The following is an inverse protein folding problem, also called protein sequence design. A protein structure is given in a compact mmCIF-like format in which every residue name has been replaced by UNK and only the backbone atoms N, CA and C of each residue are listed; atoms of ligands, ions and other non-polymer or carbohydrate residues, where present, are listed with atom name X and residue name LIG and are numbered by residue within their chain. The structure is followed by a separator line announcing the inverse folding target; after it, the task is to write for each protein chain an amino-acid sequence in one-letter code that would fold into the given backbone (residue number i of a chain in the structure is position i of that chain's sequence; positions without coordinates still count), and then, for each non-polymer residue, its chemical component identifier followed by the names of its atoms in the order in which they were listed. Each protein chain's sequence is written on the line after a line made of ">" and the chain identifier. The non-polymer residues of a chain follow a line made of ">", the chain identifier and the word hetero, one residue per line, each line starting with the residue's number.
data_IF_388947593637
#
_entry.id   IF_388947593637
#
_cell.length_a   1.000
_cell.length_b   1.000
_cell.length_c   1.000
_cell.angle_alpha   90.00
_cell.angle_beta   90.00
_cell.angle_gamma   90.00
#
_symmetry.space_group_name_H-M   'P 1'
#
loop_
_entity.id
_entity.type
_entity.pdbx_description
1 polymer ?
#
# COMPACT_ATOMS: atom_id res chain seq x y z
N UNK A 1 -2.49 -35.98 41.41
CA UNK A 1 -1.46 -34.42 41.84
C UNK A 1 -0.40 -34.61 40.75
N UNK A 2 -0.73 -34.87 38.86
CA UNK A 2 0.76 -35.39 38.26
C UNK A 2 0.53 -34.16 37.07
N UNK A 3 -0.77 -32.95 37.50
CA UNK A 3 -0.77 -31.94 36.09
C UNK A 3 -0.38 -30.70 36.59
N UNK A 4 -0.16 -30.22 37.53
CA UNK A 4 0.27 -29.15 37.97
C UNK A 4 1.75 -28.89 37.32
N UNK A 5 2.72 -30.02 37.49
CA UNK A 5 3.91 -30.05 37.12
C UNK A 5 4.37 -29.63 35.70
N UNK A 6 3.45 -30.34 34.47
CA UNK A 6 3.62 -29.75 33.63
C UNK A 6 2.79 -28.62 32.90
N UNK A 7 2.30 -27.94 33.84
CA UNK A 7 2.29 -27.18 33.07
C UNK A 7 3.32 -25.38 33.48
N UNK A 8 3.92 -25.98 34.69
CA UNK A 8 5.13 -24.77 34.89
C UNK A 8 6.42 -24.85 34.27
N UNK A 9 6.31 -26.79 33.89
CA UNK A 9 7.46 -27.25 32.69
C UNK A 9 7.48 -26.31 31.02
N UNK A 10 5.77 -26.23 30.73
CA UNK A 10 5.49 -25.31 29.59
C UNK A 10 6.02 -24.36 29.77
N UNK A 11 5.73 -23.28 30.88
CA UNK A 11 5.88 -22.30 31.00
C UNK A 11 7.31 -21.38 31.01
N UNK A 12 7.78 -22.25 32.23
CA UNK A 12 9.22 -22.41 32.04
C UNK A 12 10.08 -22.48 30.37
N UNK A 13 9.62 -23.57 29.93
CA UNK A 13 10.41 -23.98 28.40
C UNK A 13 9.98 -22.36 27.35
N UNK A 14 8.98 -22.11 27.17
CA UNK A 14 8.46 -20.74 26.81
C UNK A 14 9.29 -19.68 27.21
N UNK A 15 9.50 -19.41 28.41
CA UNK A 15 10.71 -18.05 28.20
C UNK A 15 11.50 -18.51 28.44
N UNK A 16 12.32 -19.73 28.54
CA UNK A 16 13.55 -20.01 27.98
C UNK A 16 13.51 -20.06 26.53
N UNK A 17 12.56 -20.10 25.87
CA UNK A 17 12.84 -20.12 24.26
C UNK A 17 12.07 -18.84 23.96
N UNK A 18 11.59 -17.85 24.33
CA UNK A 18 10.90 -16.57 23.84
C UNK A 18 11.93 -15.09 23.28
N UNK A 19 13.32 -15.21 23.47
CA UNK A 19 14.57 -14.51 23.06
C UNK A 19 15.05 -15.36 21.86
N UNK A 20 15.10 -16.85 21.85
CA UNK A 20 15.62 -17.40 21.01
C UNK A 20 14.35 -17.12 19.69
N UNK A 21 13.22 -17.84 19.82
CA UNK A 21 11.79 -17.20 19.23
C UNK A 21 11.85 -15.87 18.42
N UNK A 22 11.72 -14.90 19.29
CA UNK A 22 11.81 -13.60 19.25
C UNK A 22 13.08 -12.84 17.66
N UNK A 23 14.20 -13.91 17.93
CA UNK A 23 15.21 -13.25 17.03
C UNK A 23 15.25 -14.40 15.77
N UNK A 24 14.58 -15.17 15.83
CA UNK A 24 14.00 -16.28 14.40
C UNK A 24 13.11 -16.20 13.73
N UNK A 25 11.79 -15.75 14.64
CA UNK A 25 10.93 -15.18 14.45
C UNK A 25 10.14 -13.91 14.95
N UNK A 26 10.54 -12.50 14.20
CA UNK A 26 10.34 -11.48 15.10
C UNK A 26 9.05 -11.23 14.85
N UNK A 27 8.11 -10.57 15.99
CA UNK A 27 6.67 -10.26 15.70
C UNK A 27 6.88 -9.23 14.24
N UNK A 28 6.09 -9.00 13.64
CA UNK A 28 5.61 -8.27 12.64
C UNK A 28 4.81 -6.97 12.82
N UNK A 29 4.76 -5.94 13.00
CA UNK A 29 3.75 -4.91 12.73
C UNK A 29 3.72 -4.41 11.27
N UNK A 30 2.51 -4.50 10.85
CA UNK A 30 2.07 -3.63 9.41
C UNK A 30 1.15 -2.25 9.99
N UNK A 31 1.75 -1.15 9.33
CA UNK A 31 1.56 0.36 9.21
C UNK A 31 1.30 0.61 8.36
N UNK A 32 -0.06 1.47 8.28
CA UNK A 32 -0.60 2.00 7.27
C UNK A 32 -0.40 3.59 7.65
N UNK A 33 0.21 4.58 7.31
CA UNK A 33 0.47 5.72 7.91
C UNK A 33 -0.72 6.74 6.42
N UNK A 34 -1.46 7.38 6.69
CA UNK A 34 -2.13 8.34 6.26
C UNK A 34 -1.91 9.61 6.89
N UNK A 35 -2.53 10.50 6.08
CA UNK A 35 -2.07 11.98 6.73
C UNK A 35 -2.80 12.64 7.96
N UNK A 36 -3.85 12.07 8.63
CA UNK A 36 -4.91 12.42 9.59
C UNK A 36 -5.01 10.62 10.58
N UNK A 37 -4.18 10.11 10.26
CA UNK A 37 -4.61 8.28 10.73
C UNK A 37 -3.63 7.63 10.48
N UNK A 38 -3.08 6.82 11.48
CA UNK A 38 -2.55 5.72 11.34
C UNK A 38 -3.06 4.38 11.80
N UNK A 39 -3.04 3.44 10.85
CA UNK A 39 -3.89 2.11 10.99
C UNK A 39 -2.80 1.40 11.69
N UNK A 40 -3.30 0.34 12.07
CA UNK A 40 -2.38 -0.79 12.25
C UNK A 40 -2.67 -2.16 12.50
N UNK A 41 -2.22 -3.58 12.31
CA UNK A 41 -2.33 -4.90 12.64
C UNK A 41 -0.80 -5.37 12.95
N UNK A 42 -0.69 -6.49 14.39
CA UNK A 42 0.13 -7.27 13.95
C UNK A 42 -0.19 -8.39 13.39
N UNK A 43 1.03 -8.76 12.83
CA UNK A 43 1.29 -10.24 11.68
C UNK A 43 1.67 -11.40 12.73
N UNK A 44 1.22 -12.04 13.00
CA UNK A 44 1.02 -13.54 13.52
C UNK A 44 1.21 -13.12 15.35
N UNK A 45 0.25 -12.38 15.81
CA UNK A 45 0.06 -12.49 17.14
C UNK A 45 -0.45 -13.88 17.20
N UNK A 46 0.99 -14.83 18.26
CA UNK A 46 0.21 -16.47 19.00
C UNK A 46 -0.81 -16.02 19.62
N UNK A 47 -1.37 -14.76 19.86
CA UNK A 47 -2.13 -14.78 21.40
C UNK A 47 -3.65 -15.28 20.50
N UNK A 48 -5.17 -15.00 21.38
CA UNK A 48 -6.62 -14.64 20.80
C UNK A 48 -6.38 -13.50 20.29
N UNK A 49 -6.02 -12.37 20.74
CA UNK A 49 -6.33 -11.02 19.81
C UNK A 49 -4.92 -10.60 19.52
N UNK A 50 -4.88 -10.45 18.26
CA UNK A 50 -3.96 -9.97 17.20
C UNK A 50 -4.03 -7.99 17.63
N UNK A 51 -2.98 -7.40 17.94
CA UNK A 51 -3.21 -5.78 18.25
C UNK A 51 -3.55 -5.46 17.09
N UNK A 52 -4.94 -4.40 17.07
CA UNK A 52 -5.38 -3.87 16.10
C UNK A 52 -4.96 -2.51 16.65
N UNK A 53 -4.35 -1.43 15.69
CA UNK A 53 -4.00 0.01 15.85
C UNK A 53 -5.31 1.09 14.86
N UNK A 54 -5.90 2.02 15.22
CA UNK A 54 -6.32 2.79 14.54
C UNK A 54 -6.37 4.15 15.04
N UNK A 55 -5.88 5.00 15.25
CA UNK A 55 -4.94 6.07 15.60
C UNK A 55 -5.59 7.34 15.06
N UNK A 56 -6.59 8.61 15.55
CA UNK A 56 -6.43 10.00 14.63
C UNK A 56 -4.86 10.53 15.03
N UNK A 57 -4.32 10.68 13.92
CA UNK A 57 -3.40 11.76 14.08
C UNK A 57 -3.38 12.93 14.32
N UNK A 58 -2.71 13.78 15.25
CA UNK A 58 -3.03 15.20 15.55
C UNK A 58 -3.15 16.10 14.29
N UNK A 59 -3.99 17.16 14.55
CA UNK A 59 -3.71 18.01 13.71
C UNK A 59 -2.46 18.43 12.55
N UNK A 60 -2.38 18.92 11.61
CA UNK A 60 -1.09 19.70 11.18
C UNK A 60 0.31 18.57 11.31
N UNK A 61 0.22 17.31 11.40
CA UNK A 61 1.53 16.70 12.21
C UNK A 61 1.71 16.42 10.92
N UNK A 62 1.38 15.59 10.03
CA UNK A 62 1.36 15.33 8.47
C UNK A 62 0.62 15.98 7.46
N UNK A 63 0.73 16.48 6.62
CA UNK A 63 0.32 17.17 5.64
C UNK A 63 0.81 16.65 3.97
N UNK A 64 0.26 16.26 2.78
CA UNK A 64 -0.01 15.61 1.82
C UNK A 64 1.30 14.39 1.70
N UNK A 65 1.23 14.15 2.53
CA UNK A 65 2.31 12.73 3.06
C UNK A 65 3.62 12.83 3.43
N UNK A 66 3.66 14.19 4.05
CA UNK A 66 5.06 14.67 4.74
C UNK A 66 4.41 14.88 5.61
N UNK A 67 5.76 13.96 7.17
CA UNK A 67 5.60 14.28 8.53
C UNK A 67 6.36 16.12 8.66
N UNK A 68 5.34 16.58 9.43
CA UNK A 68 5.68 17.83 9.37
C UNK A 68 6.11 18.04 10.54
N UNK A 69 6.08 17.35 11.82
CA UNK A 69 6.34 17.40 13.33
C UNK A 69 7.17 15.84 13.30
N UNK A 70 8.23 15.64 13.23
CA UNK A 70 8.75 14.54 13.03
C UNK A 70 9.15 13.99 14.72
N UNK A 71 9.23 14.88 15.47
CA UNK A 71 9.51 14.40 17.20
C UNK A 71 8.22 13.86 17.76
N UNK A 72 6.90 14.86 17.64
CA UNK A 72 5.75 14.39 17.67
C UNK A 72 4.71 13.24 17.48
N UNK A 73 5.25 12.94 16.29
CA UNK A 73 5.00 11.37 15.17
C UNK A 73 5.80 10.83 16.05
N UNK A 74 6.89 10.05 16.17
CA UNK A 74 7.80 9.58 16.58
C UNK A 74 7.80 9.34 18.08
N UNK A 75 7.24 10.12 18.53
CA UNK A 75 7.06 9.92 20.34
C UNK A 75 5.40 9.45 20.70
N UNK A 76 4.39 9.45 19.38
CA UNK A 76 3.42 9.06 19.80
C UNK A 76 3.04 7.36 19.17
N UNK A 77 3.75 7.24 17.98
CA UNK A 77 4.61 5.85 17.65
C UNK A 77 4.70 4.86 18.60
N UNK A 78 5.78 5.48 19.40
CA UNK A 78 6.60 5.27 20.51
C UNK A 78 6.01 4.60 21.43
N UNK A 79 5.48 5.59 22.03
CA UNK A 79 4.01 5.08 23.12
C UNK A 79 3.15 4.83 22.96
N UNK A 80 2.67 4.23 21.51
CA UNK A 80 1.72 3.24 21.63
C UNK A 80 2.14 1.89 21.32
N UNK A 81 3.65 1.68 20.95
CA UNK A 81 4.39 0.53 20.68
C UNK A 81 4.71 -0.36 22.14
N UNK A 82 4.68 0.80 22.99
CA UNK A 82 4.69 0.39 24.52
C UNK A 82 3.58 0.24 25.21
N UNK A 83 2.89 1.07 25.20
CA UNK A 83 1.23 0.66 25.45
C UNK A 83 1.02 -0.72 25.01
N UNK A 84 1.17 -0.87 23.70
CA UNK A 84 0.69 -2.47 23.53
C UNK A 84 1.79 -3.64 23.10
N UNK A 85 3.14 -3.49 23.82
CA UNK A 85 4.01 -4.64 24.02
C UNK A 85 4.88 -4.98 23.10
N UNK A 86 4.91 -3.90 22.21
CA UNK A 86 5.48 -4.38 20.65
C UNK A 86 6.81 -3.67 19.76
N UNK A 87 7.21 -3.22 21.22
CA UNK A 87 8.96 -2.53 20.90
C UNK A 87 9.83 -3.50 20.57
N UNK A 88 9.82 -5.16 20.73
CA UNK A 88 10.38 -5.96 19.82
C UNK A 88 9.96 -6.36 18.65
N UNK A 89 8.85 -5.61 17.74
CA UNK A 89 8.34 -6.33 16.55
C UNK A 89 9.30 -5.06 15.34
N UNK A 90 8.64 -5.71 14.29
CA UNK A 90 9.78 -5.39 13.25
C UNK A 90 8.53 -4.38 12.65
N UNK A 91 9.06 -3.54 11.88
CA UNK A 91 7.83 -2.51 11.32
C UNK A 91 7.80 -2.74 10.05
N UNK A 92 7.02 -3.54 9.50
CA UNK A 92 6.50 -3.29 7.96
C UNK A 92 5.15 -1.75 7.66
N UNK A 93 6.08 -0.82 7.03
CA UNK A 93 4.93 0.25 6.57
C UNK A 93 4.92 1.01 5.26
N UNK A 94 3.44 1.77 5.19
CA UNK A 94 3.43 1.99 4.00
C UNK A 94 3.51 4.04 4.18
N UNK A 95 3.94 4.24 3.03
CA UNK A 95 3.82 5.59 2.95
C UNK A 95 2.05 6.21 2.53
N UNK A 96 1.98 7.48 3.12
CA UNK A 96 0.95 8.02 3.06
C UNK A 96 0.70 8.19 1.53
N UNK A 97 -0.51 8.16 0.83
CA UNK A 97 -1.50 8.06 -0.70
C UNK A 97 -0.20 9.28 -1.44
N UNK A 98 -0.16 10.21 -1.29
CA UNK A 98 0.60 11.17 -1.49
C UNK A 98 1.74 11.49 -1.61
N UNK A 99 2.44 10.54 -0.87
CA UNK A 99 3.98 10.55 -0.39
C UNK A 99 4.73 10.41 -1.90
N UNK A 100 4.16 9.05 -2.55
CA UNK A 100 4.69 8.79 -3.62
C UNK A 100 3.86 8.63 -4.93
N UNK A 101 4.37 9.11 -6.48
CA UNK A 101 3.84 9.31 -7.16
C UNK A 101 4.53 7.43 -7.78
N UNK A 102 3.14 7.09 -8.56
CA UNK A 102 3.48 5.61 -9.44
C UNK A 102 2.85 5.46 -10.95
N UNK A 103 3.59 4.98 -11.54
CA UNK A 103 3.39 4.77 -12.99
C UNK A 103 3.77 3.44 -13.90
N UNK A 104 3.08 3.10 -15.15
CA UNK A 104 3.46 1.98 -16.11
C UNK A 104 3.97 3.12 -16.48
N UNK A 105 5.69 2.43 -17.02
CA UNK A 105 6.19 3.35 -18.34
C UNK A 105 6.95 2.02 -19.41
N UNK A 106 6.75 2.52 -20.12
CA UNK A 106 7.51 1.27 -21.10
C UNK A 106 8.86 1.29 -20.95
N UNK A 107 9.52 0.22 -21.39
CA UNK A 107 11.09 -0.09 -20.76
C UNK A 107 11.45 -0.25 -22.05
N UNK A 108 12.52 0.69 -22.49
CA UNK A 108 12.97 0.20 -24.14
C UNK A 108 14.55 -0.45 -23.99
N UNK A 109 14.84 -1.25 -22.84
CA UNK A 109 15.48 -1.57 -22.50
C UNK A 109 15.72 -2.95 -22.85
N UNK A 110 16.74 -3.94 -22.44
CA UNK A 110 16.36 -5.70 -22.17
C UNK A 110 16.05 -5.84 -21.14
N UNK A 111 17.32 -5.06 -20.03
CA UNK A 111 16.93 -5.48 -18.69
C UNK A 111 17.00 -4.13 -17.76
N UNK A 112 17.14 -3.98 -16.46
CA UNK A 112 17.08 -2.79 -15.68
C UNK A 112 18.55 -3.05 -15.49
N UNK A 113 19.33 -2.00 -15.72
CA UNK A 113 20.19 -1.77 -15.47
C UNK A 113 20.91 -1.37 -13.88
N UNK A 114 22.28 -1.80 -13.35
CA UNK A 114 22.29 -1.03 -11.77
C UNK A 114 22.30 0.22 -11.32
N UNK A 115 22.18 1.10 -12.64
CA UNK A 115 22.29 1.91 -12.37
C UNK A 115 21.27 2.82 -13.53
N UNK A 116 19.42 2.56 -12.66
CA UNK A 116 18.49 2.59 -13.34
C UNK A 116 18.18 4.34 -13.54
N UNK A 117 18.69 5.23 -12.90
CA UNK A 117 18.60 6.69 -12.95
C UNK A 117 19.18 7.46 -13.73
N UNK A 118 20.21 6.82 -14.24
CA UNK A 118 20.74 7.28 -15.63
C UNK A 118 20.10 6.70 -16.61
N UNK A 119 19.83 5.44 -16.85
CA UNK A 119 18.44 4.74 -17.90
C UNK A 119 17.28 5.31 -18.08
N UNK A 120 16.87 6.15 -16.96
CA UNK A 120 15.49 6.92 -16.78
C UNK A 120 15.41 7.89 -17.49
N UNK A 121 16.82 8.84 -17.05
CA UNK A 121 17.46 10.32 -18.16
C UNK A 121 16.85 9.82 -19.57
N UNK A 122 17.69 8.99 -19.87
CA UNK A 122 17.64 8.78 -21.53
C UNK A 122 16.45 8.27 -22.56
N UNK A 123 15.23 7.83 -21.59
CA UNK A 123 13.50 7.71 -22.35
C UNK A 123 13.32 8.91 -22.79
N UNK A 124 12.91 8.64 -24.04
CA UNK A 124 12.15 9.84 -25.03
C UNK A 124 10.62 9.47 -25.20
N UNK A 125 9.59 10.22 -25.07
CA UNK A 125 9.55 11.15 -24.23
C UNK A 125 10.38 11.36 -23.22
N UNK A 126 10.72 12.57 -22.12
CA UNK A 126 11.35 12.40 -20.85
C UNK A 126 9.77 12.39 -20.14
N UNK A 127 9.97 11.27 -18.92
CA UNK A 127 9.20 11.27 -18.06
C UNK A 127 9.09 12.57 -17.31
N UNK A 128 7.93 13.04 -17.35
CA UNK A 128 7.23 13.94 -16.41
C UNK A 128 6.72 13.80 -14.84
N UNK A 129 7.73 14.20 -14.13
CA UNK A 129 7.90 13.25 -12.70
C UNK A 129 7.39 14.53 -11.81
N UNK A 130 7.00 14.42 -10.42
CA UNK A 130 6.37 15.57 -9.87
C UNK A 130 8.10 15.75 -8.94
N UNK A 131 8.78 14.85 -8.95
CA UNK A 131 10.14 15.00 -8.14
C UNK A 131 11.28 15.18 -8.94
N UNK A 132 12.60 15.72 -9.14
CA UNK A 132 13.52 15.76 -10.60
C UNK A 132 14.25 14.46 -10.08
N UNK A 133 15.13 13.39 -11.10
CA UNK A 133 15.52 12.29 -11.23
C UNK A 133 16.93 12.62 -10.21
N UNK A 134 17.07 13.46 -9.58
CA UNK A 134 18.37 14.00 -8.98
C UNK A 134 17.98 13.78 -7.53
N UNK A 135 16.44 13.76 -7.04
CA UNK A 135 16.26 14.30 -5.81
C UNK A 135 15.19 12.94 -5.09
N UNK A 136 15.38 12.00 -6.45
CA UNK A 136 13.92 10.74 -5.99
C UNK A 136 14.81 9.52 -5.37
N UNK A 137 13.66 9.20 -5.00
CA UNK A 137 14.03 7.43 -4.34
C UNK A 137 13.24 6.51 -5.47
N UNK A 138 13.84 5.52 -6.45
CA UNK A 138 13.07 5.51 -7.24
C UNK A 138 12.84 3.85 -7.07
N UNK A 139 11.67 3.11 -7.08
CA UNK A 139 11.43 1.39 -6.91
C UNK A 139 10.64 1.10 -8.52
N UNK A 140 11.60 -0.11 -9.33
CA UNK A 140 11.47 -0.32 -10.56
C UNK A 140 10.97 -1.93 -10.47
N UNK A 141 9.59 -2.49 -11.03
CA UNK A 141 9.25 -3.61 -11.11
C UNK A 141 8.56 -4.20 -12.40
N UNK A 142 9.09 -4.76 -12.30
CA UNK A 142 9.08 -5.54 -13.49
C UNK A 142 7.28 -6.56 -13.44
N UNK A 143 6.67 -5.74 -14.98
CA UNK A 143 5.68 -6.19 -15.27
C UNK A 143 5.08 -7.24 -16.45
N UNK A 144 4.35 -8.33 -15.67
CA UNK A 144 4.16 -9.26 -16.98
C UNK A 144 3.75 -8.67 -17.98
N UNK A 145 3.89 -9.77 -19.42
CA UNK A 145 2.87 -9.01 -20.89
C UNK A 145 4.16 -9.55 -21.47
N UNK A 146 4.12 -9.27 -23.11
CA UNK A 146 4.74 -9.09 -24.20
C UNK A 146 6.07 -7.91 -24.88
N UNK A 147 5.45 -6.60 -24.24
CA UNK A 147 6.03 -5.70 -24.39
C UNK A 147 6.60 -5.06 -23.00
N UNK A 148 7.95 -4.63 -23.04
CA UNK A 148 8.51 -4.60 -22.13
C UNK A 148 8.27 -3.57 -20.83
N UNK A 149 7.65 -3.75 -19.58
CA UNK A 149 7.03 -2.65 -18.72
C UNK A 149 7.53 -2.70 -17.88
N UNK A 150 7.64 -1.49 -16.92
CA UNK A 150 7.80 -1.47 -15.77
C UNK A 150 6.85 -1.03 -14.66
N UNK A 151 6.65 -1.23 -13.75
CA UNK A 151 5.99 -0.27 -12.58
C UNK A 151 6.88 0.68 -11.66
N UNK A 152 6.70 1.52 -12.03
CA UNK A 152 7.42 2.52 -11.14
C UNK A 152 7.50 3.58 -10.18
N UNK A 153 7.60 3.52 -9.01
CA UNK A 153 6.97 4.11 -7.98
C UNK A 153 8.61 5.04 -7.69
N UNK A 154 7.90 6.36 -7.11
CA UNK A 154 8.94 7.48 -7.14
C UNK A 154 8.45 8.38 -5.87
N UNK A 155 9.50 8.73 -5.06
CA UNK A 155 8.75 9.82 -3.83
C UNK A 155 10.21 10.55 -3.54
N UNK A 156 10.00 11.82 -3.28
CA UNK A 156 11.13 12.65 -2.73
C UNK A 156 12.63 11.35 -1.90
N UNK A 157 13.24 11.66 -1.90
CA UNK A 157 14.20 11.28 -1.04
C UNK A 157 14.07 11.67 0.38
N UNK A 158 14.25 12.98 0.34
CA UNK A 158 14.01 14.01 1.58
C UNK A 158 12.58 13.14 2.23
N UNK A 159 11.49 12.96 1.61
CA UNK A 159 10.60 12.82 2.35
C UNK A 159 10.86 11.33 2.88
N UNK A 160 11.49 10.41 1.82
CA UNK A 160 11.72 8.95 2.41
C UNK A 160 13.11 9.29 3.81
N UNK A 161 13.15 9.92 4.08
CA UNK A 161 14.03 9.95 4.69
C UNK A 161 13.44 10.46 6.25
N UNK A 162 12.61 11.51 5.84
CA UNK A 162 11.72 12.25 6.96
C UNK A 162 10.97 10.84 7.60
N UNK A 163 10.24 9.75 7.07
CA UNK A 163 9.68 9.24 7.58
C UNK A 163 10.54 8.40 8.39
N UNK A 164 11.94 7.47 7.45
CA UNK A 164 12.92 6.67 8.50
C UNK A 164 12.91 7.39 9.85
N UNK A 165 13.59 9.01 9.72
CA UNK A 165 13.60 9.58 11.05
C UNK A 165 12.61 9.63 12.11
N UNK A 166 11.19 9.46 11.28
CA UNK A 166 10.16 9.27 12.24
C UNK A 166 9.95 8.07 13.23
N UNK A 167 10.33 7.28 12.49
CA UNK A 167 10.46 5.57 12.85
C UNK A 167 11.73 5.21 13.86
N UNK A 168 13.13 6.36 13.37
CA UNK A 168 14.31 6.24 14.05
C UNK A 168 13.81 6.79 15.83
N UNK A 169 13.11 7.90 15.63
CA UNK A 169 12.79 8.49 16.94
C UNK A 169 11.59 7.56 17.55
N UNK A 170 10.84 6.90 17.04
CA UNK A 170 9.86 6.08 17.59
C UNK A 170 10.97 4.84 18.14
N UNK A 171 11.88 4.77 17.99
CA UNK A 171 12.46 3.87 18.86
C UNK A 171 12.60 1.93 18.21
N UNK A 172 11.91 2.04 16.79
CA UNK A 172 11.50 0.89 16.42
C UNK A 172 12.17 0.25 15.33
N UNK A 173 12.40 -1.13 14.46
CA UNK A 173 13.03 -1.18 13.57
C UNK A 173 12.25 -1.42 12.33
N UNK A 174 12.70 -0.35 11.72
CA UNK A 174 11.49 -0.08 10.29
C UNK A 174 12.60 -1.13 9.26
N UNK A 175 11.89 -2.52 8.89
CA UNK A 175 12.07 -3.08 7.44
C UNK A 175 12.22 -2.78 6.27
N UNK A 176 11.10 -2.10 6.40
CA UNK A 176 9.69 -2.01 4.71
C UNK A 176 9.54 -0.34 4.91
N UNK A 177 9.30 0.10 4.25
CA UNK A 177 9.01 1.18 3.28
C UNK A 177 7.91 1.19 2.05
N UNK A 178 7.01 0.95 1.88
CA UNK A 178 6.33 0.79 0.73
C UNK A 178 5.26 1.43 0.34
N UNK A 179 5.20 2.16 -1.23
CA UNK A 179 3.84 2.84 -1.82
C UNK A 179 2.54 2.21 -1.42
N UNK A 180 1.72 2.96 -0.55
CA UNK A 180 0.46 2.82 -0.35
C UNK A 180 -0.58 1.97 -1.58
N UNK A 181 -0.22 2.64 -2.92
CA UNK A 181 -0.75 1.75 -4.25
C UNK A 181 0.17 0.30 -3.94
N UNK A 182 1.68 0.30 -4.13
CA UNK A 182 1.91 -1.37 -4.45
C UNK A 182 1.51 -1.86 -2.67
N UNK A 183 1.02 -1.43 -2.32
CA UNK A 183 0.32 -2.40 -1.50
C UNK A 183 -1.19 -2.63 -1.51
N UNK A 184 -1.79 -1.72 -2.39
CA UNK A 184 -3.18 -2.07 -3.16
C UNK A 184 -3.08 -3.18 -3.97
N UNK A 185 -2.05 -2.87 -4.58
CA UNK A 185 -1.85 -3.69 -5.96
C UNK A 185 -1.75 -5.23 -5.59
N UNK A 186 -0.91 -5.55 -4.38
CA UNK A 186 -0.29 -6.39 -3.48
C UNK A 186 -1.61 -7.66 -3.81
N UNK A 187 -2.35 -6.77 -2.62
CA UNK A 187 -3.71 -7.14 -1.67
C UNK A 187 -4.71 -7.55 -2.79
N UNK A 188 -4.60 -6.86 -4.27
CA UNK A 188 -6.09 -7.37 -5.06
C UNK A 188 -5.43 -8.09 -6.08
N UNK A 189 -4.09 -8.55 -6.59
CA UNK A 189 -4.16 -9.35 -7.85
C UNK A 189 -4.07 -10.54 -7.57
N UNK A 190 -4.33 -11.12 -6.12
CA UNK A 190 -4.93 -12.27 -6.68
C UNK A 190 -6.19 -12.66 -6.56
N UNK A 191 -6.91 -11.25 -6.80
CA UNK A 191 -8.66 -11.79 -6.86
C UNK A 191 -8.86 -11.53 -8.39
N UNK A 192 -7.78 -10.87 -8.67
CA UNK A 192 -7.24 -10.75 -10.14
C UNK A 192 -6.98 -11.53 -11.06
N UNK A 193 -6.06 -12.76 -10.78
CA UNK A 193 -5.30 -13.78 -11.48
C UNK A 193 -6.64 -14.44 -11.76
N UNK A 194 -7.65 -15.03 -11.70
CA UNK A 194 -8.73 -15.37 -12.65
C UNK A 194 -9.93 -14.70 -13.42
N UNK A 195 -8.96 -13.21 -13.55
CA UNK A 195 -9.72 -12.44 -14.28
C UNK A 195 -9.77 -12.85 -15.69
N UNK A 196 -10.98 -12.87 -16.26
CA UNK A 196 -11.20 -12.63 -18.17
C UNK A 196 -10.23 -11.98 -18.91
N UNK A 197 -9.20 -12.24 -19.87
CA UNK A 197 -8.71 -11.82 -20.53
C UNK A 197 -9.04 -10.44 -21.11
N UNK A 198 -10.63 -10.34 -21.29
CA UNK A 198 -11.19 -9.70 -22.00
C UNK A 198 -12.28 -8.30 -20.99
N UNK A 199 -11.24 -8.56 -19.84
CA UNK A 199 -12.15 -7.62 -18.66
C UNK A 199 -10.98 -6.36 -18.20
N UNK A 200 -11.22 -5.20 -18.05
CA UNK A 200 -10.98 -3.85 -16.91
C UNK A 200 -11.48 -3.92 -16.05
N UNK A 201 -10.98 -3.92 -14.99
CA UNK A 201 -11.09 -3.67 -13.72
C UNK A 201 -10.51 -2.24 -13.32
N UNK A 202 -11.68 -1.89 -12.62
CA UNK A 202 -11.64 -0.24 -12.56
C UNK A 202 -12.10 -0.33 -10.58
N UNK A 203 -10.40 -0.29 -9.94
CA UNK A 203 -10.70 0.28 -8.29
C UNK A 203 -10.71 1.59 -8.26
N UNK A 204 -11.74 1.80 -6.89
CA UNK A 204 -11.74 3.47 -6.96
C UNK A 204 -11.56 2.86 -5.09
N UNK A 205 -10.16 3.92 -4.88
CA UNK A 205 -9.94 4.33 -3.42
C UNK A 205 -10.59 5.00 -2.83
N UNK A 206 -11.29 5.44 -2.13
CA UNK A 206 -11.89 6.61 -1.76
C UNK A 206 -10.80 6.62 0.06
N UNK A 207 -10.41 8.35 -0.01
CA UNK A 207 -10.02 8.91 0.68
C UNK A 207 -10.62 10.34 1.48
N UNK A 208 -9.68 11.18 2.45
CA UNK A 208 -10.30 12.19 2.82
C UNK A 208 -10.47 12.96 2.07
N UNK A 209 -8.96 13.33 0.86
CA UNK A 209 -9.13 14.41 -0.39
C UNK A 209 -10.11 14.06 -0.92
N UNK A 210 -10.51 13.04 -1.25
CA UNK A 210 -11.34 12.63 -2.82
C UNK A 210 -11.19 10.88 -2.78
N UNK A 211 -10.92 10.32 -3.83
CA UNK A 211 -10.49 8.99 -4.16
C UNK A 211 -9.22 8.94 -5.25
N UNK A 212 -8.60 7.99 -5.09
CA UNK A 212 -8.16 7.19 -6.32
C UNK A 212 -8.55 6.51 -7.33
N UNK A 213 -8.52 6.45 -8.66
CA UNK A 213 -8.69 5.20 -9.73
C UNK A 213 -7.37 4.56 -10.06
N UNK A 214 -7.87 3.42 -9.71
CA UNK A 214 -6.93 2.47 -10.61
C UNK A 214 -7.35 1.35 -11.67
N UNK A 215 -6.68 1.83 -12.67
CA UNK A 215 -7.28 0.55 -13.89
C UNK A 215 -6.78 -0.77 -13.94
N UNK A 216 -7.11 -1.49 -13.97
CA UNK A 216 -6.47 -2.91 -14.16
C UNK A 216 -6.69 -4.02 -14.94
N UNK A 217 -5.72 -4.33 -16.21
CA UNK A 217 -5.97 -5.38 -17.28
C UNK A 217 -4.99 -6.99 -16.39
N UNK A 218 -6.46 -7.29 -16.09
CA UNK A 218 -5.58 -9.14 -15.46
C UNK A 218 -5.21 -7.85 -14.16
N UNK A 219 -3.82 -8.71 -13.63
CA UNK A 219 -3.19 -8.49 -12.74
C UNK A 219 -2.12 -7.27 -13.10
N UNK A 220 -2.19 -6.97 -14.05
CA UNK A 220 -1.71 -5.54 -14.33
C UNK A 220 -2.07 -4.45 -14.33
N UNK A 221 -1.55 -3.39 -13.35
CA UNK A 221 -1.89 -1.85 -13.57
C UNK A 221 -1.65 -1.28 -15.04
N UNK A 222 -2.72 -0.60 -15.11
CA UNK A 222 -2.56 0.27 -16.63
C UNK A 222 -2.54 1.32 -16.58
N UNK A 223 -2.97 2.18 -15.30
CA UNK A 223 -3.68 3.49 -15.75
C UNK A 223 -3.70 3.83 -13.88
N UNK A 224 -3.52 4.91 -13.67
CA UNK A 224 -3.81 5.69 -11.97
C UNK A 224 -3.63 6.89 -12.23
N UNK A 225 -4.77 7.55 -11.14
CA UNK A 225 -5.79 8.70 -11.37
C UNK A 225 -5.74 9.37 -10.51
N UNK A 226 -5.92 10.27 -9.60
CA UNK A 226 -6.27 10.73 -8.69
C UNK A 226 -8.04 11.43 -9.15
N UNK A 227 -9.15 11.44 -8.55
CA UNK A 227 -10.45 11.38 -8.44
C UNK A 227 -10.45 13.01 -7.74
N UNK A 228 -11.37 13.80 -8.15
CA UNK A 228 -12.24 14.71 -7.45
C UNK A 228 -13.27 14.18 -6.08
N UNK A 229 -12.87 15.46 -5.16
CA UNK A 229 -14.23 14.98 -3.83
C UNK A 229 -14.98 15.16 -4.28
N UNK A 230 -16.13 15.92 -5.29
CA UNK A 230 -17.29 16.22 -6.08
C UNK A 230 -17.65 15.04 -6.52
N UNK A 231 -18.88 14.29 -6.45
CA UNK A 231 -19.60 13.02 -6.66
C UNK A 231 -19.96 13.21 -7.85
N UNK A 232 -20.38 14.09 -8.50
CA UNK A 232 -20.60 14.31 -9.96
C UNK A 232 -19.55 13.91 -11.01
N UNK A 233 -18.42 15.24 -10.76
CA UNK A 233 -17.12 15.29 -11.22
C UNK A 233 -16.36 13.97 -11.35
N UNK A 234 -16.38 12.79 -10.08
CA UNK A 234 -15.91 12.22 -9.43
C UNK A 234 -16.23 10.87 -11.27
N UNK A 235 -17.52 11.04 -11.07
CA UNK A 235 -18.41 10.10 -11.84
C UNK A 235 -17.82 10.10 -13.44
N UNK A 236 -17.91 11.76 -13.65
CA UNK A 236 -17.62 12.15 -15.15
C UNK A 236 -16.20 11.44 -15.06
N UNK A 237 -15.33 11.47 -14.07
CA UNK A 237 -13.64 11.52 -14.37
C UNK A 237 -13.35 10.21 -14.93
N UNK A 238 -14.28 8.91 -13.69
CA UNK A 238 -14.29 7.40 -14.23
C UNK A 238 -14.49 7.07 -15.53
N UNK A 239 -15.68 7.60 -16.22
CA UNK A 239 -16.05 7.14 -17.10
C UNK A 239 -15.38 7.84 -18.42
N UNK A 240 -14.74 8.79 -18.06
CA UNK A 240 -14.05 9.32 -19.12
C UNK A 240 -12.61 8.54 -19.28
N UNK A 241 -11.79 7.84 -18.13
CA UNK A 241 -10.66 7.13 -18.34
C UNK A 241 -11.14 5.86 -18.85
N UNK A 242 -12.21 5.35 -18.24
CA UNK A 242 -12.54 3.98 -18.74
C UNK A 242 -12.67 4.04 -20.08
N UNK A 243 -13.36 4.88 -20.78
CA UNK A 243 -13.77 5.16 -22.12
C UNK A 243 -12.65 5.15 -22.91
N UNK A 244 -11.89 6.18 -22.39
CA UNK A 244 -10.36 6.41 -23.62
C UNK A 244 -9.43 4.94 -23.12
N UNK A 245 -9.57 4.20 -21.85
CA UNK A 245 -8.80 3.51 -21.98
C UNK A 245 -9.43 1.73 -23.07
N UNK A 246 -10.60 2.15 -23.25
CA UNK A 246 -11.19 0.70 -24.24
C UNK A 246 -11.30 1.14 -25.31
N UNK A 247 -11.01 2.42 -25.67
CA UNK A 247 -10.67 2.58 -26.82
C UNK A 247 -9.35 3.03 -27.48
N UNK A 248 -8.41 2.35 -26.41
CA UNK A 248 -6.99 2.39 -26.54
C UNK A 248 -7.12 0.70 -27.20
N UNK A 249 -7.71 0.10 -26.53
CA UNK A 249 -7.68 -1.38 -26.69
C UNK A 249 -9.00 -2.25 -26.64
N UNK A 250 -9.39 -2.01 -27.93
CA UNK A 250 -10.74 -2.69 -28.76
C UNK A 250 -10.99 -3.80 -27.91
N UNK A 251 -9.98 -4.75 -27.53
CA UNK A 251 -10.42 -6.18 -27.05
C UNK A 251 -10.99 -6.28 -25.49
N UNK A 252 -11.25 -4.71 -24.61
CA UNK A 252 -11.69 -4.79 -23.41
C UNK A 252 -13.10 -4.99 -23.81
N UNK A 253 -14.21 -6.11 -23.33
CA UNK A 253 -15.33 -5.87 -23.53
C UNK A 253 -16.32 -5.81 -22.20
N UNK A 254 -15.46 -6.26 -21.05
CA UNK A 254 -16.19 -6.58 -19.52
C UNK A 254 -16.04 -5.37 -18.63
N UNK A 255 -16.68 -4.94 -17.79
CA UNK A 255 -16.01 -3.95 -16.33
C UNK A 255 -16.27 -4.99 -15.53
N UNK A 256 -15.25 -4.62 -14.35
CA UNK A 256 -15.20 -4.87 -12.78
C UNK A 256 -15.59 -3.75 -12.53
N UNK A 257 -16.19 -3.47 -11.48
CA UNK A 257 -15.66 -2.42 -10.77
C UNK A 257 -15.84 -2.52 -9.09
N UNK A 258 -14.80 -2.43 -8.34
CA UNK A 258 -14.06 -2.90 -7.41
C UNK A 258 -13.84 -1.51 -6.14
N UNK A 259 -14.63 -1.38 -4.96
CA UNK A 259 -14.55 -0.28 -4.17
C UNK A 259 -13.74 -1.03 -2.93
N UNK A 260 -12.73 0.16 -2.34
CA UNK A 260 -11.99 -0.16 -1.72
C UNK A 260 -12.96 0.17 0.37
N UNK A 261 -13.43 1.06 -0.26
CA UNK A 261 -14.60 1.28 0.79
C UNK A 261 -15.78 1.69 0.24
N UNK A 262 -16.68 1.99 0.70
CA UNK A 262 -18.24 2.44 0.23
C UNK A 262 -18.35 4.09 -0.17
N UNK A 263 -18.35 4.24 -1.36
CA UNK A 263 -18.75 5.48 -1.68
C UNK A 263 -19.92 6.56 -1.30
N UNK A 264 -20.31 7.50 -1.23
CA UNK A 264 -21.81 8.43 -2.04
C UNK A 264 -22.04 7.71 -2.97
N UNK A 265 -21.49 8.37 -4.04
CA UNK A 265 -21.54 8.40 -5.62
C UNK A 265 -21.65 6.90 -6.11
N UNK A 266 -21.53 5.77 -5.09
CA UNK A 266 -21.48 4.46 -5.75
C UNK A 266 -22.80 3.69 -6.77
N UNK A 267 -24.00 4.28 -6.20
CA UNK A 267 -24.86 3.86 -7.49
C UNK A 267 -24.97 4.51 -8.80
N UNK A 268 -24.20 5.78 -8.41
CA UNK A 268 -24.23 6.74 -10.17
C UNK A 268 -23.17 5.89 -10.78
N UNK A 269 -21.90 5.39 -10.06
CA UNK A 269 -21.05 4.80 -10.91
C UNK A 269 -21.60 3.41 -11.61
N UNK A 270 -21.88 3.00 -10.70
CA UNK A 270 -22.63 1.81 -11.19
C UNK A 270 -23.77 1.76 -12.93
N UNK A 271 -24.43 3.03 -12.64
CA UNK A 271 -25.37 3.46 -13.62
C UNK A 271 -24.66 3.59 -14.73
N UNK A 272 -23.35 4.80 -14.65
CA UNK A 272 -22.70 4.99 -15.60
C UNK A 272 -21.73 4.21 -16.30
N UNK A 273 -20.94 3.21 -15.75
CA UNK A 273 -20.15 1.96 -16.18
C UNK A 273 -21.01 1.05 -16.01
N UNK A 274 -22.25 0.76 -16.21
CA UNK A 274 -23.41 -0.93 -16.13
C UNK A 274 -22.94 -1.79 -15.81
N UNK A 275 -22.03 -1.38 -14.64
CA UNK A 275 -22.05 -2.75 -13.86
C UNK A 275 -21.86 -2.36 -12.18
N UNK A 276 -22.40 -3.55 -11.83
CA UNK A 276 -22.11 -3.54 -10.28
C UNK A 276 -21.37 -3.30 -9.19
N UNK A 277 -20.99 -2.33 -8.74
CA UNK A 277 -20.16 -2.43 -7.88
C UNK A 277 -19.71 -2.77 -6.59
N UNK A 278 -18.52 -4.38 -6.52
CA UNK A 278 -18.22 -4.92 -5.29
C UNK A 278 -17.60 -4.08 -4.41
N UNK A 279 -17.79 -4.47 -3.13
CA UNK A 279 -16.92 -3.79 -2.37
C UNK A 279 -15.90 -4.67 -1.99
N UNK A 280 -14.82 -4.56 -1.20
CA UNK A 280 -13.77 -5.29 -0.91
C UNK A 280 -13.59 -5.39 0.45
N UNK A 281 -13.56 -6.06 0.96
CA UNK A 281 -13.53 -6.24 3.25
C UNK A 281 -11.92 -7.14 3.01
N UNK A 282 -11.21 -6.25 3.28
CA UNK A 282 -9.69 -6.78 3.57
C UNK A 282 -10.10 -7.72 4.88
N UNK A 283 -10.45 -8.33 5.34
CA UNK A 283 -10.61 -9.25 6.84
C UNK A 283 -9.11 -10.15 6.40
N UNK A 284 -8.66 -10.21 7.58
CA UNK A 284 -8.45 -9.21 9.01
C UNK A 284 -7.98 -8.30 9.06
N UNK A 285 -7.63 -7.59 8.11
CA UNK A 285 -6.48 -6.60 8.07
C UNK A 285 -7.39 -4.96 8.24
N UNK A 286 -8.71 -4.75 8.04
CA UNK A 286 -9.23 -3.40 8.00
C UNK A 286 -9.15 -2.79 6.84
N UNK A 287 -7.64 -2.99 6.43
CA UNK A 287 -7.47 -2.17 4.99
C UNK A 287 -6.69 -2.76 3.79
N UNK A 288 -6.72 -2.85 2.46
CA UNK A 288 -6.09 -3.02 1.34
C UNK A 288 -4.56 -3.38 1.55
N UNK A 289 -4.32 -1.74 2.28
CA UNK A 289 -2.76 -1.37 2.22
C UNK A 289 -2.20 -2.16 3.34
N UNK A 290 -2.82 -2.62 4.06
CA UNK A 290 -2.25 -3.57 5.54
C UNK A 290 -2.27 -5.03 4.72
N UNK A 291 -3.63 -5.23 4.14
CA UNK A 291 -3.42 -6.29 3.67
C UNK A 291 -2.29 -6.90 2.58
N UNK A 292 -2.17 -5.56 1.78
CA UNK A 292 -0.97 -5.79 0.80
C UNK A 292 0.87 -5.87 1.40
N UNK A 293 0.76 -5.56 2.38
CA UNK A 293 1.76 -5.44 3.45
C UNK A 293 2.42 -6.94 3.85
N UNK A 294 1.25 -7.47 4.28
CA UNK A 294 1.34 -8.51 4.71
C UNK A 294 1.26 -9.37 3.75
N UNK A 295 1.14 -8.86 2.51
CA UNK A 295 1.03 -10.46 1.42
C UNK A 295 2.39 -10.48 0.56
N UNK A 296 2.95 -9.31 0.40
CA UNK A 296 4.34 -8.80 0.42
C UNK A 296 5.81 -9.16 0.82
N UNK A 297 5.57 -10.27 2.28
CA UNK A 297 6.15 -10.66 3.01
C UNK A 297 6.23 -12.21 2.78
N UNK A 298 4.97 -12.35 2.53
CA UNK A 298 4.76 -14.69 2.19
C UNK A 298 5.42 -14.53 0.60
N UNK A 299 5.89 -13.68 -0.40
CA UNK A 299 6.94 -13.94 -1.65
C UNK A 299 8.32 -13.70 -1.45
N UNK A 300 8.75 -13.87 -0.25
CA UNK A 300 10.30 -13.96 0.45
C UNK A 300 10.39 -15.40 0.73
#
# INVERSE_FOLDING_TARGET
>A
MVFSGLIGLKDDLEDRLRPVRAQLFPRQLLLELQDDSLKGQELRGSGPEAVSIDLPLPPLTCLDGQPLEKEPLGDLIGDLLVRDGLLDAVVLASLPERAAQWRVIDWPFEAIPDDPIAALRTIDPPLNLAVPLSEATIDLRPLAGSTPRLLMAVASRKLVDDWIDVFNLAGVQLERLAPAQSCRLAAVTSLLEAAPVDELTVLIHPHPAGAQLLLMHRTEPVFDWPLPQDDEALVREVNRCVTFYRRRDPSIRRLRLLLSAPLPSQDSLQDALGVRAEILTPEPFGSLVLQGLAMAESVR
#
